data_IF_175311871074
#
_entry.id   IF_175311871074
#
_cell.length_a   1.000
_cell.length_b   1.000
_cell.length_c   1.000
_cell.angle_alpha   90.00
_cell.angle_beta   90.00
_cell.angle_gamma   90.00
#
_symmetry.space_group_name_H-M   'P 1'
#
loop_
_entity.id
_entity.type
_entity.pdbx_description
1 polymer ?
#
# COMPACT_ATOMS: atom_id res chain seq x y z
N UNK A 1 -5.02 28.73 -12.42
CA UNK A 1 -4.51 27.91 -11.49
C UNK A 1 -3.53 29.68 -10.27
N UNK A 2 -4.89 30.31 -9.50
CA UNK A 2 -4.11 31.58 -8.56
C UNK A 2 -4.18 30.63 -7.16
N UNK A 3 -3.63 31.68 -6.05
CA UNK A 3 -3.67 31.25 -4.85
C UNK A 3 -5.22 31.23 -4.86
N UNK A 4 -6.01 32.58 -5.34
CA UNK A 4 -7.33 33.26 -4.69
C UNK A 4 -8.53 32.00 -5.03
N UNK A 5 -7.82 31.22 -6.15
CA UNK A 5 -8.86 30.56 -7.06
C UNK A 5 -9.24 29.49 -5.82
N UNK A 6 -7.76 28.97 -5.39
CA UNK A 6 -7.11 27.38 -4.75
C UNK A 6 -8.29 27.72 -3.41
N UNK A 7 -8.01 29.44 -2.87
CA UNK A 7 -8.59 29.17 -1.35
C UNK A 7 -10.14 29.34 -1.56
N UNK A 8 -10.55 29.35 -2.66
CA UNK A 8 -12.56 29.35 -2.67
C UNK A 8 -12.83 27.93 -2.79
N UNK A 9 -12.37 27.44 -3.89
CA UNK A 9 -12.40 25.82 -4.31
C UNK A 9 -12.30 24.61 -3.70
N UNK A 10 -10.83 25.04 -2.68
CA UNK A 10 -11.05 23.83 -1.87
C UNK A 10 -11.28 23.54 -0.51
N UNK A 11 -10.88 22.44 0.17
CA UNK A 11 -11.96 21.90 1.50
C UNK A 11 -11.32 20.83 2.26
N UNK A 12 -10.95 21.47 3.74
CA UNK A 12 -10.23 20.28 3.98
C UNK A 12 -11.38 19.52 4.58
N UNK A 13 -11.32 17.88 4.44
CA UNK A 13 -12.18 16.95 4.90
C UNK A 13 -12.34 16.74 6.76
N UNK A 14 -13.40 17.04 7.33
CA UNK A 14 -13.30 16.78 8.57
C UNK A 14 -13.63 15.69 9.33
N UNK A 15 -15.09 14.86 8.59
CA UNK A 15 -15.25 14.19 8.85
C UNK A 15 -15.69 12.73 7.81
N UNK A 16 -14.74 12.08 7.36
CA UNK A 16 -14.66 10.90 6.04
C UNK A 16 -13.92 10.04 6.40
N UNK A 17 -14.29 8.81 6.31
CA UNK A 17 -13.82 7.44 6.76
C UNK A 17 -12.67 7.04 5.71
N UNK A 18 -11.66 7.28 6.13
CA UNK A 18 -10.91 7.05 4.75
C UNK A 18 -10.24 5.25 4.11
N UNK A 19 -11.09 4.31 4.65
CA UNK A 19 -10.92 2.99 4.61
C UNK A 19 -12.11 2.31 3.44
N UNK A 20 -13.22 3.56 3.53
CA UNK A 20 -14.00 2.74 2.38
C UNK A 20 -13.67 3.69 1.04
N UNK A 21 -13.42 2.78 0.10
CA UNK A 21 -12.72 3.38 -0.83
C UNK A 21 -14.00 3.67 -2.15
N UNK A 22 -15.14 3.22 -1.74
CA UNK A 22 -16.27 4.11 -2.64
C UNK A 22 -16.33 5.95 -2.35
N UNK A 23 -16.80 5.66 -0.81
CA UNK A 23 -16.81 7.07 -0.76
C UNK A 23 -15.53 7.77 -0.94
N UNK A 24 -14.58 7.52 -1.05
CA UNK A 24 -12.75 7.94 -1.27
C UNK A 24 -12.83 8.56 -2.72
N UNK A 25 -13.54 7.70 -3.85
CA UNK A 25 -14.05 7.49 -4.79
C UNK A 25 -14.48 8.75 -5.18
N UNK A 26 -15.64 8.72 -4.48
CA UNK A 26 -16.75 9.89 -5.16
C UNK A 26 -16.32 11.31 -4.65
N UNK A 27 -15.55 11.12 -3.71
CA UNK A 27 -14.93 12.31 -2.84
C UNK A 27 -13.63 13.24 -4.27
N UNK A 28 -13.07 12.08 -4.64
CA UNK A 28 -12.09 12.80 -5.43
C UNK A 28 -12.72 12.93 -6.60
N UNK A 29 -13.96 12.57 -6.89
CA UNK A 29 -14.56 13.26 -7.90
C UNK A 29 -15.62 13.89 -8.20
N UNK A 30 -15.67 14.74 -7.36
CA UNK A 30 -16.38 15.86 -6.76
C UNK A 30 -16.15 17.17 -7.63
N UNK A 31 -16.80 17.77 -8.39
CA UNK A 31 -16.22 19.06 -9.46
C UNK A 31 -16.59 20.22 -8.45
N UNK A 32 -17.19 20.39 -7.43
CA UNK A 32 -17.59 21.55 -6.79
C UNK A 32 -16.25 22.08 -5.59
N UNK A 33 -16.16 21.47 -4.98
CA UNK A 33 -14.93 21.87 -4.57
C UNK A 33 -13.67 20.49 -3.83
N UNK A 34 -12.31 21.04 -4.30
CA UNK A 34 -11.43 19.87 -4.04
C UNK A 34 -11.37 19.33 -2.99
N UNK A 35 -11.20 18.37 -2.85
CA UNK A 35 -11.07 18.01 -1.26
C UNK A 35 -9.57 17.68 -1.00
N UNK A 36 -9.32 18.26 0.41
CA UNK A 36 -7.83 18.47 0.59
C UNK A 36 -7.92 17.42 1.92
N UNK A 37 -6.73 16.67 2.13
CA UNK A 37 -6.40 15.26 3.25
C UNK A 37 -6.13 13.99 2.84
N UNK A 38 -6.93 12.95 3.94
CA UNK A 38 -6.50 11.56 3.41
C UNK A 38 -8.13 11.02 2.73
N UNK A 39 -7.90 11.14 1.38
CA UNK A 39 -8.90 11.04 1.21
C UNK A 39 -9.33 9.14 1.35
N UNK A 40 -7.85 8.35 1.06
CA UNK A 40 -7.96 7.16 0.90
C UNK A 40 -6.99 6.43 1.61
N UNK A 41 -6.93 5.34 2.78
CA UNK A 41 -5.88 4.76 3.27
C UNK A 41 -6.45 3.04 3.88
N UNK A 42 -5.16 2.14 2.97
CA UNK A 42 -5.70 0.26 2.89
C UNK A 42 -4.57 -0.07 4.11
N UNK A 43 -4.73 -0.16 5.19
CA UNK A 43 -3.43 -0.69 5.75
C UNK A 43 -3.74 -1.97 5.79
N UNK A 44 -4.59 -3.04 6.08
CA UNK A 44 -4.73 -3.98 5.08
C UNK A 44 -4.12 -4.73 4.57
N UNK A 45 -3.88 -3.81 3.20
CA UNK A 45 -2.73 -3.83 1.76
C UNK A 45 -1.41 -4.31 2.18
N UNK A 46 -0.75 -5.86 2.27
CA UNK A 46 0.66 -5.83 2.36
C UNK A 46 1.39 -5.13 1.36
N UNK A 47 2.26 -4.45 0.99
CA UNK A 47 3.06 -4.03 0.49
C UNK A 47 3.28 -5.53 -0.80
N UNK A 48 4.50 -5.16 -2.01
CA UNK A 48 4.52 -5.82 -2.70
C UNK A 48 6.01 -6.93 -2.24
N UNK A 49 6.95 -6.28 -1.72
CA UNK A 49 8.03 -6.70 -0.68
C UNK A 49 7.40 -7.71 0.04
N UNK A 50 6.56 -7.53 1.14
CA UNK A 50 5.96 -8.69 2.02
C UNK A 50 5.23 -9.98 1.42
N UNK A 51 4.69 -9.79 0.11
CA UNK A 51 3.82 -10.27 -0.32
C UNK A 51 4.89 -11.58 -1.46
N UNK A 52 6.13 -11.13 -1.32
CA UNK A 52 6.90 -12.05 -1.78
C UNK A 52 7.12 -13.45 -1.04
N UNK A 53 7.32 -14.75 -1.88
CA UNK A 53 7.38 -15.82 -1.06
C UNK A 53 8.52 -16.13 0.01
N UNK A 54 9.85 -15.12 -0.60
CA UNK A 54 10.65 -15.01 0.30
C UNK A 54 10.60 -14.31 1.47
N UNK A 55 9.54 -13.71 2.07
CA UNK A 55 9.56 -12.92 3.08
C UNK A 55 7.79 -13.36 3.66
N UNK A 56 7.21 -14.09 3.53
CA UNK A 56 5.91 -14.28 4.14
C UNK A 56 6.12 -15.03 5.88
N UNK A 57 7.37 -15.95 5.55
CA UNK A 57 7.72 -16.25 7.09
C UNK A 57 8.68 -15.28 8.06
N UNK A 58 9.38 -14.58 7.58
CA UNK A 58 10.91 -14.34 7.90
C UNK A 58 10.91 -12.41 7.06
N UNK A 59 10.78 -11.52 7.58
CA UNK A 59 11.02 -10.16 7.38
C UNK A 59 12.57 -9.96 7.34
N UNK A 60 13.42 -10.86 7.83
CA UNK A 60 14.91 -10.28 7.90
C UNK A 60 15.43 -10.21 6.29
N UNK A 61 16.39 -9.34 5.81
CA UNK A 61 16.97 -9.68 4.37
C UNK A 61 17.67 -10.99 4.40
N UNK A 62 17.52 -11.26 2.54
CA UNK A 62 17.93 -12.23 2.10
C UNK A 62 19.48 -12.48 2.78
N UNK A 63 20.14 -11.45 2.33
CA UNK A 63 21.99 -11.29 2.45
C UNK A 63 22.13 -12.03 4.14
N UNK A 64 21.28 -11.76 4.67
CA UNK A 64 21.64 -11.80 6.40
C UNK A 64 21.31 -13.52 6.94
N UNK A 65 20.63 -14.41 5.78
CA UNK A 65 19.94 -15.27 6.27
C UNK A 65 21.12 -16.77 5.60
N UNK A 66 21.41 -17.34 6.88
CA UNK A 66 22.03 -18.83 6.53
C UNK A 66 21.22 -20.20 5.58
N UNK A 67 21.53 -20.59 4.74
CA UNK A 67 21.06 -21.52 3.75
C UNK A 67 20.98 -22.44 4.52
N UNK A 68 19.73 -23.23 4.76
CA UNK A 68 19.54 -24.75 5.08
C UNK A 68 20.28 -25.77 4.04
N UNK A 69 21.45 -25.92 4.48
CA UNK A 69 22.14 -27.13 3.55
C UNK A 69 21.44 -28.50 3.05
N UNK A 70 20.69 -28.40 3.95
CA UNK A 70 19.91 -30.07 4.44
C UNK A 70 18.65 -29.84 2.68
N UNK A 71 17.78 -28.60 2.87
CA UNK A 71 16.70 -28.60 2.03
C UNK A 71 17.22 -28.66 1.03
N UNK A 72 18.63 -27.52 0.71
CA UNK A 72 18.90 -27.64 -0.64
C UNK A 72 19.54 -28.41 -1.64
N UNK A 73 20.14 -29.77 -0.77
CA UNK A 73 20.53 -31.04 -1.28
C UNK A 73 19.20 -31.73 -1.41
N UNK A 74 18.14 -31.92 -0.83
CA UNK A 74 16.31 -32.55 -1.15
C UNK A 74 16.48 -31.96 -2.73
N UNK A 75 16.35 -30.96 -2.80
CA UNK A 75 16.16 -29.99 -3.79
C UNK A 75 16.28 -30.35 -5.28
N UNK A 76 18.35 -30.46 -5.05
CA UNK A 76 18.91 -31.07 -5.55
C UNK A 76 18.50 -32.46 -6.35
N UNK A 77 18.53 -33.33 -5.11
CA UNK A 77 17.82 -34.29 -5.34
C UNK A 77 16.87 -35.04 -5.91
N UNK A 78 15.63 -34.55 -6.12
CA UNK A 78 14.61 -34.79 -6.53
C UNK A 78 14.65 -33.64 -8.35
N UNK A 79 15.64 -32.95 -8.62
CA UNK A 79 15.86 -32.57 -10.21
C UNK A 79 16.35 -34.03 -11.08
N UNK A 80 16.71 -35.21 -10.75
CA UNK A 80 16.92 -36.11 -11.39
C UNK A 80 15.53 -37.22 -12.05
#
# INVERSE_FOLDING_TARGET
NTYAWYKEHCQIIEDHDPTDQMAALALALKSDRYPLGVLYTSPEKQSFEQQQAAYQNKSTPLWQRSIDRSALKKLLANKK
#
